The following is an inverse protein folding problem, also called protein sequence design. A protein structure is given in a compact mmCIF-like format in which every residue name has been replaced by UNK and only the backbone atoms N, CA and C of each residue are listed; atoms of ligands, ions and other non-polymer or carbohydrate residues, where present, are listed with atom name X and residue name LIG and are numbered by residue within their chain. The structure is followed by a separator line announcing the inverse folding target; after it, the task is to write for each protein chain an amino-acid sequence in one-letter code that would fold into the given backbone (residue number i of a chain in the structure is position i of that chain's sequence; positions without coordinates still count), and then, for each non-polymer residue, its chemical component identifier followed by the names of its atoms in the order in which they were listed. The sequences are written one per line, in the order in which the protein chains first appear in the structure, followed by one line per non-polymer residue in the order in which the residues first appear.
data_IF_728883686870
#
_entry.id   IF_728883686870
#
_cell.length_a   1.000
_cell.length_b   1.000
_cell.length_c   1.000
_cell.angle_alpha   90.00
_cell.angle_beta   90.00
_cell.angle_gamma   90.00
#
_symmetry.space_group_name_H-M   'P 1'
#
loop_
_entity.id
_entity.type
_entity.pdbx_description
1 polymer ?
#
# COMPACT_ATOMS: atom_id res chain seq x y z
N UNK A 1 -37.66 25.93 72.74
CA UNK A 1 -38.11 25.87 71.30
C UNK A 1 -36.68 25.85 70.55
N UNK A 2 -36.08 25.30 70.27
CA UNK A 2 -34.74 25.98 69.23
C UNK A 2 -34.65 24.99 68.44
N UNK A 3 -34.99 25.30 67.07
CA UNK A 3 -34.93 24.64 65.36
C UNK A 3 -33.88 24.79 65.10
N UNK A 4 -32.89 23.74 65.35
CA UNK A 4 -31.10 23.25 64.61
C UNK A 4 -31.81 23.36 62.72
N UNK A 5 -31.25 23.66 61.95
CA UNK A 5 -31.17 24.13 60.31
C UNK A 5 -30.10 22.85 60.32
N UNK A 6 -30.00 21.58 59.68
CA UNK A 6 -28.98 20.50 59.39
C UNK A 6 -28.56 21.65 57.82
N UNK A 7 -27.80 22.06 57.88
CA UNK A 7 -27.05 22.70 56.17
C UNK A 7 -26.47 21.39 55.79
N UNK A 8 -27.19 20.39 54.57
CA UNK A 8 -27.20 19.65 53.81
C UNK A 8 -25.71 20.38 52.92
N UNK A 9 -24.21 19.99 53.04
CA UNK A 9 -23.13 20.52 52.40
C UNK A 9 -22.78 18.90 51.17
N UNK A 10 -23.58 19.74 50.06
CA UNK A 10 -23.49 18.93 48.78
C UNK A 10 -21.95 18.74 48.57
N UNK A 11 -21.02 17.79 48.94
CA UNK A 11 -20.01 17.26 48.04
C UNK A 11 -19.76 17.53 46.80
N UNK A 12 -19.80 18.20 45.65
CA UNK A 12 -19.54 18.40 44.35
C UNK A 12 -18.06 17.54 44.23
N UNK A 13 -18.00 16.34 43.94
CA UNK A 13 -16.83 15.38 43.41
C UNK A 13 -16.87 15.86 42.16
N UNK A 14 -15.67 16.43 41.56
CA UNK A 14 -14.63 16.58 40.51
C UNK A 14 -14.89 14.69 39.53
N UNK A 15 -15.64 14.78 38.86
CA UNK A 15 -15.63 13.35 37.97
C UNK A 15 -14.66 13.85 36.78
N UNK A 16 -13.10 13.44 37.21
CA UNK A 16 -12.52 13.51 36.70
C UNK A 16 -12.55 12.33 35.28
N UNK A 17 -13.38 12.91 34.31
CA UNK A 17 -13.22 12.15 33.41
C UNK A 17 -11.81 12.01 33.13
N UNK A 18 -11.28 10.24 32.98
CA UNK A 18 -10.41 9.90 32.35
C UNK A 18 -10.48 10.09 30.92
N UNK A 19 -10.37 10.73 30.29
CA UNK A 19 -10.44 10.39 28.44
C UNK A 19 -9.78 8.91 28.28
N UNK A 20 -10.49 8.17 28.00
CA UNK A 20 -9.77 6.66 27.57
C UNK A 20 -8.24 7.14 26.86
N UNK A 21 -7.19 6.29 27.35
CA UNK A 21 -5.76 6.40 26.76
C UNK A 21 -6.03 5.63 25.35
N UNK A 22 -5.74 6.62 24.39
CA UNK A 22 -5.85 6.72 23.20
C UNK A 22 -6.20 4.93 22.69
N UNK A 23 -7.22 4.18 22.39
CA UNK A 23 -7.56 2.81 21.56
C UNK A 23 -7.08 3.05 20.19
N UNK A 24 -5.50 2.50 20.07
CA UNK A 24 -4.99 2.32 19.03
C UNK A 24 -5.73 1.77 17.71
N UNK A 25 -6.70 2.14 16.71
CA UNK A 25 -7.65 1.56 16.17
C UNK A 25 -6.94 1.33 14.84
N UNK A 26 -6.50 0.21 14.77
CA UNK A 26 -5.59 -0.15 13.02
C UNK A 26 -7.11 -0.36 12.34
N UNK A 27 -6.80 0.58 11.50
CA UNK A 27 -7.42 -0.27 10.23
C UNK A 27 -6.49 -0.77 8.80
N UNK A 28 -6.88 -1.59 7.53
CA UNK A 28 -6.31 -2.03 7.35
C UNK A 28 -6.04 -1.13 5.64
N UNK A 29 -4.62 -0.98 5.32
CA UNK A 29 -4.59 -0.29 4.41
C UNK A 29 -4.91 -0.83 3.11
N UNK A 30 -5.35 0.36 1.96
CA UNK A 30 -5.90 -0.14 0.93
C UNK A 30 -5.10 -0.13 -0.41
N UNK A 31 -4.58 -1.22 -0.88
CA UNK A 31 -3.68 -1.14 -2.43
C UNK A 31 -4.11 -0.96 -3.22
N UNK A 32 -3.84 -0.22 -4.48
CA UNK A 32 -4.54 -0.23 -5.86
C UNK A 32 -3.31 0.03 -6.23
N UNK A 33 -3.38 0.09 -7.84
CA UNK A 33 -2.73 -0.17 -8.70
C UNK A 33 -3.09 1.23 -9.10
N UNK A 34 -1.96 2.05 -9.41
CA UNK A 34 -1.99 3.60 -9.75
C UNK A 34 -1.59 3.57 -11.77
N UNK A 35 -0.71 2.81 -11.72
CA UNK A 35 -0.03 2.69 -13.21
C UNK A 35 0.92 1.35 -13.23
N UNK A 36 0.83 0.93 -14.49
CA UNK A 36 1.93 -0.36 -15.34
C UNK A 36 2.41 0.39 -16.39
N UNK A 37 3.71 0.19 -16.17
CA UNK A 37 4.54 0.55 -17.63
C UNK A 37 5.05 -0.70 -18.37
N UNK A 38 5.10 -0.72 -19.59
CA UNK A 38 5.39 -1.96 -19.93
C UNK A 38 6.75 -1.44 -20.76
N UNK A 39 7.82 -2.09 -21.10
CA UNK A 39 8.83 -1.20 -21.95
C UNK A 39 9.64 -2.62 -22.00
N UNK A 40 9.22 -2.84 -23.78
CA UNK A 40 9.79 -4.57 -23.98
C UNK A 40 11.11 -4.12 -24.24
N UNK A 41 11.92 -3.22 -24.67
CA UNK A 41 12.90 -3.03 -25.51
C UNK A 41 13.79 -2.25 -24.77
N UNK A 42 13.67 -2.66 -23.01
CA UNK A 42 14.34 -1.89 -22.12
C UNK A 42 15.79 -3.07 -21.96
N UNK A 43 16.73 -2.66 -22.49
CA UNK A 43 18.09 -3.21 -21.70
C UNK A 43 18.60 -2.88 -20.64
N UNK A 44 18.83 -3.78 -19.96
CA UNK A 44 19.42 -3.81 -18.58
C UNK A 44 18.29 -3.33 -17.76
N UNK A 45 16.97 -3.00 -17.42
CA UNK A 45 16.44 -2.46 -17.15
C UNK A 45 14.67 -4.15 -16.86
N UNK A 46 14.27 -3.78 -15.77
CA UNK A 46 12.94 -4.89 -15.97
C UNK A 46 11.82 -4.04 -16.74
N UNK A 47 11.29 -5.04 -18.01
CA UNK A 47 10.79 -4.87 -18.55
C UNK A 47 9.68 -4.27 -18.11
N UNK A 48 8.56 -4.83 -17.13
CA UNK A 48 7.84 -4.15 -16.70
C UNK A 48 7.72 -3.82 -15.15
N UNK A 49 7.23 -2.52 -14.84
CA UNK A 49 6.90 -2.21 -13.92
C UNK A 49 5.83 -1.65 -12.95
N UNK A 50 5.34 -2.17 -11.92
CA UNK A 50 3.85 -1.97 -11.45
C UNK A 50 3.90 -0.51 -10.17
N UNK A 51 3.39 0.11 -10.30
CA UNK A 51 3.07 1.01 -9.86
C UNK A 51 1.88 0.70 -9.07
N UNK A 52 2.14 0.69 -7.13
CA UNK A 52 1.06 0.60 -6.38
C UNK A 52 0.69 2.02 -5.35
N UNK A 53 -0.50 2.10 -5.32
CA UNK A 53 -0.69 3.31 -4.19
C UNK A 53 -1.01 2.32 -3.27
N UNK A 54 -0.24 3.10 -2.05
CA UNK A 54 -0.86 2.24 -0.46
C UNK A 54 -1.62 3.19 0.11
N UNK A 55 -2.90 3.55 0.52
CA UNK A 55 -3.34 4.50 1.62
C UNK A 55 -3.29 3.78 2.59
N UNK A 56 -2.33 4.54 3.81
CA UNK A 56 -2.29 4.24 5.21
C UNK A 56 -3.92 5.16 5.96
N UNK A 57 -4.28 4.52 6.21
CA UNK A 57 -5.60 5.36 6.91
C UNK A 57 -4.56 5.43 8.84
N UNK A 58 -4.10 4.91 9.20
CA UNK A 58 -3.44 5.28 10.33
C UNK A 58 -2.20 6.12 10.51
N UNK A 59 -2.64 6.65 12.15
CA UNK A 59 -1.82 7.73 12.45
C UNK A 59 -0.65 7.55 11.99
N UNK A 60 -0.13 6.42 12.22
CA UNK A 60 1.52 5.74 12.42
C UNK A 60 2.03 5.28 11.17
N UNK A 61 3.40 5.37 10.75
CA UNK A 61 3.73 4.72 9.46
C UNK A 61 3.80 3.23 9.60
N UNK A 62 3.46 2.47 8.85
CA UNK A 62 3.47 1.16 8.84
C UNK A 62 4.79 0.52 7.83
N UNK A 63 5.57 -0.44 8.36
CA UNK A 63 6.12 -1.05 7.28
C UNK A 63 5.60 -2.34 6.84
N UNK A 64 5.62 -2.28 5.42
CA UNK A 64 5.63 -3.68 4.34
C UNK A 64 6.74 -4.25 4.75
N UNK A 65 6.67 -5.78 4.89
CA UNK A 65 7.50 -6.72 5.16
C UNK A 65 7.27 -7.79 4.01
N UNK A 66 6.29 -7.66 3.29
CA UNK A 66 6.49 -8.81 2.48
C UNK A 66 5.52 -8.06 1.11
N UNK A 67 5.65 -8.51 -0.01
CA UNK A 67 4.54 -7.95 -1.28
C UNK A 67 4.39 -9.15 -1.92
N UNK A 68 3.14 -9.88 -2.16
CA UNK A 68 2.97 -10.49 -3.14
C UNK A 68 1.88 -10.12 -3.85
N UNK A 69 2.29 -10.08 -5.41
CA UNK A 69 1.12 -10.06 -6.54
C UNK A 69 1.70 -10.78 -7.73
N UNK A 70 0.35 -10.89 -8.82
CA UNK A 70 0.51 -11.54 -9.56
C UNK A 70 -0.56 -10.56 -10.66
N UNK A 71 -0.02 -10.20 -11.95
CA UNK A 71 -0.27 -9.37 -13.15
C UNK A 71 -0.48 -10.11 -14.21
N UNK A 72 -2.20 -9.77 -14.31
CA UNK A 72 -2.80 -10.17 -16.25
C UNK A 72 -2.94 -9.22 -16.84
N UNK A 73 -2.62 -8.98 -18.17
CA UNK A 73 -3.35 -7.89 -18.74
C UNK A 73 -3.80 -8.40 -20.19
N UNK A 74 -5.18 -7.72 -20.49
CA UNK A 74 -6.04 -9.00 -21.42
C UNK A 74 -5.81 -10.23 -21.22
N UNK A 75 -6.39 -10.27 -20.12
CA UNK A 75 -6.44 -11.99 -20.01
C UNK A 75 -4.96 -13.11 -19.96
N UNK A 76 -3.74 -12.07 -20.06
CA UNK A 76 -2.73 -13.05 -20.41
C UNK A 76 -1.95 -12.50 -19.22
N UNK A 77 -1.29 -13.78 -18.33
CA UNK A 77 -0.22 -13.72 -17.21
C UNK A 77 1.00 -13.40 -17.73
N UNK A 78 1.23 -11.99 -16.81
CA UNK A 78 2.38 -10.96 -17.51
C UNK A 78 3.98 -11.33 -16.46
N UNK A 79 3.56 -11.51 -15.42
CA UNK A 79 4.08 -11.72 -14.92
C UNK A 79 3.82 -11.47 -13.02
N UNK A 80 4.92 -11.74 -12.06
CA UNK A 80 4.49 -11.85 -10.30
C UNK A 80 5.86 -11.30 -10.10
N UNK A 81 5.40 -10.43 -8.58
CA UNK A 81 6.25 -10.02 -7.82
C UNK A 81 6.36 -11.03 -6.23
N UNK A 82 7.47 -11.37 -5.52
CA UNK A 82 7.65 -11.79 -4.32
C UNK A 82 8.28 -11.20 -4.16
N UNK A 83 8.48 -9.93 -3.68
CA UNK A 83 9.20 -9.49 -2.56
C UNK A 83 9.90 -9.71 -0.91
N UNK A 84 10.14 -9.81 -0.45
CA UNK A 84 10.60 -9.87 0.83
C UNK A 84 11.57 -8.75 1.11
N UNK A 85 10.86 -7.61 1.87
CA UNK A 85 12.07 -6.22 2.81
C UNK A 85 10.90 -5.45 3.23
N UNK A 86 11.83 -4.44 3.80
CA UNK A 86 11.29 -3.89 4.32
C UNK A 86 11.10 -2.26 3.75
N UNK A 87 9.89 -1.93 3.62
CA UNK A 87 9.63 -0.55 3.10
C UNK A 87 8.60 0.14 3.63
N UNK A 88 8.51 1.20 3.61
CA UNK A 88 8.24 2.31 4.76
C UNK A 88 7.09 2.73 4.12
N UNK A 89 6.09 2.64 4.56
CA UNK A 89 4.45 3.28 4.11
C UNK A 89 3.73 4.50 5.25
N UNK A 90 4.06 5.57 4.93
CA UNK A 90 4.21 6.48 5.58
C UNK A 90 2.39 6.79 5.89
N UNK A 91 1.71 7.69 6.45
CA UNK A 91 0.72 7.85 7.21
C UNK A 91 0.18 8.76 5.31
N UNK A 92 -1.39 8.18 5.08
CA UNK A 92 -1.61 8.73 3.96
C UNK A 92 -1.44 7.96 2.95
N UNK A 93 -1.70 8.71 1.69
CA UNK A 93 -0.88 7.94 0.60
C UNK A 93 0.18 8.35 -0.07
N UNK A 94 0.41 6.55 -0.24
CA UNK A 94 2.30 6.51 -0.75
C UNK A 94 2.30 5.44 -1.80
N UNK A 95 2.82 5.82 -2.98
CA UNK A 95 3.38 5.28 -4.52
C UNK A 95 4.70 4.73 -4.20
N UNK A 96 4.46 3.16 -4.76
CA UNK A 96 5.96 2.54 -4.95
C UNK A 96 5.70 1.72 -6.11
N UNK A 97 6.96 1.96 -6.78
CA UNK A 97 7.27 1.45 -8.67
C UNK A 97 8.03 0.19 -7.93
N UNK A 98 7.62 -0.71 -8.50
CA UNK A 98 7.93 -2.26 -8.41
C UNK A 98 8.27 -3.38 -9.82
N UNK A 99 9.11 -3.14 -9.91
CA UNK A 99 10.07 -4.50 -10.79
C UNK A 99 8.99 -5.71 -10.61
N UNK A 100 8.41 -6.16 -12.09
CA UNK A 100 7.89 -7.41 -11.21
C UNK A 100 9.21 -8.58 -12.22
N UNK A 101 8.84 -10.20 -12.10
CA UNK A 101 9.92 -10.83 -12.76
C UNK A 101 8.60 -11.44 -13.55
N UNK A 102 8.86 -11.50 -15.06
CA UNK A 102 8.33 -11.89 -16.24
C UNK A 102 7.94 -13.36 -15.91
N UNK A 103 6.65 -13.66 -16.50
CA UNK A 103 6.11 -15.34 -16.26
C UNK A 103 7.65 -15.59 -17.87
N UNK A 104 7.70 -16.83 -17.78
CA UNK A 104 8.25 -17.71 -18.74
C UNK A 104 7.93 -17.49 -20.41
N UNK A 105 6.06 -17.25 -20.36
CA UNK A 105 5.75 -17.35 -21.81
C UNK A 105 5.32 -15.75 -21.85
N UNK A 106 6.06 -14.96 -21.31
CA UNK A 106 5.97 -13.17 -21.38
C UNK A 106 7.35 -12.84 -22.92
N UNK A 107 7.30 -13.60 -23.54
CA UNK A 107 8.05 -12.90 -24.87
C UNK A 107 8.15 -11.30 -24.89
N UNK A 108 9.34 -10.62 -25.65
CA UNK A 108 9.32 -9.50 -25.73
C UNK A 108 8.64 -8.67 -26.73
N UNK A 109 7.93 -9.43 -27.60
CA UNK A 109 7.06 -9.59 -28.87
C UNK A 109 6.05 -9.01 -28.53
N UNK A 110 5.83 -9.97 -27.03
CA UNK A 110 4.13 -9.88 -26.29
C UNK A 110 3.98 -8.77 -25.66
N UNK A 111 4.69 -8.18 -25.33
CA UNK A 111 5.01 -6.86 -24.15
C UNK A 111 5.09 -5.63 -25.11
N UNK A 112 5.42 -6.08 -26.75
CA UNK A 112 5.27 -4.92 -27.79
C UNK A 112 3.89 -4.47 -27.56
N UNK A 113 2.75 -5.40 -27.61
CA UNK A 113 1.58 -5.23 -27.69
C UNK A 113 0.81 -4.25 -26.60
N UNK A 114 1.69 -4.29 -25.50
CA UNK A 114 1.06 -3.72 -24.16
C UNK A 114 1.62 -1.73 -24.02
N UNK A 115 2.94 -1.84 -25.42
CA UNK A 115 3.74 -0.53 -25.06
C UNK A 115 3.05 0.83 -25.33
N UNK A 116 1.05 0.39 -25.95
CA UNK A 116 0.46 1.76 -26.12
C UNK A 116 -1.07 1.24 -25.85
N UNK A 117 -1.70 2.00 -25.72
CA UNK A 117 -3.05 1.34 -26.28
C UNK A 117 -3.83 1.47 -24.47
N UNK A 118 -5.07 1.17 -24.71
CA UNK A 118 -5.80 0.57 -23.47
C UNK A 118 -6.11 -0.64 -23.32
N UNK A 119 -5.54 -1.23 -22.05
CA UNK A 119 -5.67 -2.59 -21.64
C UNK A 119 -6.12 -2.70 -20.48
N UNK A 120 -7.08 -4.05 -20.42
CA UNK A 120 -7.74 -5.27 -19.38
C UNK A 120 -6.30 -5.08 -18.56
N UNK A 121 -6.64 -4.58 -17.12
CA UNK A 121 -5.69 -5.35 -15.95
C UNK A 121 -6.48 -6.06 -14.72
N UNK A 122 -6.24 -6.99 -14.12
CA UNK A 122 -6.79 -7.47 -13.16
C UNK A 122 -4.79 -7.69 -11.89
N UNK A 123 -4.86 -7.98 -11.24
CA UNK A 123 -4.54 -7.67 -10.16
C UNK A 123 -4.50 -8.36 -9.00
N UNK A 124 -3.72 -9.27 -8.38
CA UNK A 124 -4.68 -10.02 -6.88
C UNK A 124 -3.31 -10.37 -6.31
N UNK A 125 -3.27 -10.02 -5.32
CA UNK A 125 -2.09 -9.93 -3.91
C UNK A 125 -2.41 -9.84 -2.71
N UNK A 126 -1.01 -10.02 -2.12
CA UNK A 126 -1.09 -9.67 -0.38
C UNK A 126 -0.27 -8.81 0.07
N UNK A 127 -0.35 -8.04 0.32
CA UNK A 127 0.73 -7.13 1.53
C UNK A 127 0.85 -7.81 3.32
N UNK A 128 1.96 -8.17 3.75
CA UNK A 128 1.93 -8.07 4.97
C UNK A 128 2.88 -6.87 5.52
N UNK A 129 1.85 -6.35 6.51
CA UNK A 129 2.23 -5.27 7.14
C UNK A 129 3.30 -5.42 9.00
N UNK A 130 4.05 -4.62 8.89
CA UNK A 130 4.50 -4.92 10.85
C UNK A 130 4.07 -3.95 11.60
N UNK A 131 2.71 -3.91 12.17
CA UNK A 131 2.11 -3.25 13.13
C UNK A 131 2.46 -3.06 14.82
N UNK A 132 2.27 -2.11 15.30
CA UNK A 132 2.47 -2.34 16.54
C UNK A 132 1.67 -3.69 17.09
N UNK A 133 0.85 -3.52 17.15
CA UNK A 133 0.03 -4.90 17.16
C UNK A 133 0.31 -5.96 16.24
N UNK A 134 1.46 -5.80 16.21
CA UNK A 134 2.26 -7.85 15.12
C UNK A 134 2.03 -8.08 13.70
N UNK A 135 2.12 -8.50 13.00
CA UNK A 135 1.94 -8.84 11.72
C UNK A 135 0.57 -8.85 10.66
N UNK A 136 0.42 -8.19 9.77
CA UNK A 136 -0.53 -8.00 9.72
C UNK A 136 -0.85 -8.26 7.79
N UNK A 137 -1.88 -9.39 7.15
CA UNK A 137 -1.87 -9.77 6.07
C UNK A 137 -2.82 -9.25 5.34
N UNK A 138 -2.97 -8.36 4.35
CA UNK A 138 -4.15 -7.66 3.76
C UNK A 138 -3.96 -8.22 2.49
N UNK A 139 -4.79 -8.69 2.38
CA UNK A 139 -5.46 -9.38 0.34
C UNK A 139 -5.35 -7.60 -0.22
N UNK A 140 -5.44 -8.07 -1.62
CA UNK A 140 -5.72 -6.77 -2.43
C UNK A 140 -6.00 -7.64 -4.10
N UNK A 141 -7.29 -7.43 -4.31
CA UNK A 141 -7.37 -7.52 -5.85
C UNK A 141 -8.35 -6.51 -6.45
N UNK A 142 -7.96 -5.93 -7.63
CA UNK A 142 -8.26 -5.14 -7.97
C UNK A 142 -8.53 -5.54 -10.09
N UNK A 143 -9.49 -5.01 -10.78
CA UNK A 143 -9.60 -4.88 -12.28
C UNK A 143 -9.57 -4.00 -12.84
N UNK A 144 -9.74 -3.29 -13.62
CA UNK A 144 -10.00 -2.40 -15.17
C UNK A 144 -9.40 -2.32 -16.14
N UNK A 145 -9.41 -0.99 -16.55
CA UNK A 145 -8.65 -0.66 -18.08
C UNK A 145 -7.56 0.30 -17.32
N UNK A 146 -6.25 0.38 -18.09
CA UNK A 146 -5.45 1.78 -17.99
C UNK A 146 -5.04 1.48 -19.16
N UNK A 147 -4.61 3.14 -18.98
CA UNK A 147 -4.03 3.78 -20.45
C UNK A 147 -2.34 3.28 -20.37
N UNK A 148 -1.69 2.53 -21.69
CA UNK A 148 -0.05 2.22 -21.71
C UNK A 148 0.36 3.67 -22.97
N UNK A 149 1.75 4.37 -22.55
CA UNK A 149 2.00 5.09 -23.74
C UNK A 149 2.94 5.81 -22.81
N UNK A 150 3.93 6.27 -23.28
CA UNK A 150 4.92 6.87 -23.28
C UNK A 150 4.67 8.09 -21.68
N UNK A 151 5.77 8.05 -20.80
CA UNK A 151 5.91 8.66 -19.38
C UNK A 151 5.25 10.51 -19.83
N UNK A 152 4.78 11.17 -18.60
CA UNK A 152 5.71 11.23 -17.69
C UNK A 152 5.47 10.57 -16.55
N UNK A 153 6.49 9.28 -16.07
CA UNK A 153 6.65 8.89 -14.62
C UNK A 153 6.83 10.15 -14.11
N UNK A 154 6.10 9.68 -12.75
CA UNK A 154 6.65 10.43 -11.33
C UNK A 154 8.24 9.92 -11.16
N UNK A 155 8.98 10.43 -11.46
CA UNK A 155 10.55 9.93 -10.42
C UNK A 155 10.56 9.35 -9.76
N UNK A 156 11.43 7.82 -9.82
CA UNK A 156 11.03 6.96 -8.93
C UNK A 156 11.39 7.39 -7.04
N UNK A 157 10.82 7.19 -6.25
CA UNK A 157 10.96 7.96 -5.08
C UNK A 157 12.81 7.57 -4.91
N UNK A 158 13.45 8.21 -4.22
CA UNK A 158 15.00 8.01 -4.17
C UNK A 158 15.09 6.96 -3.36
N UNK A 159 15.78 6.11 -3.39
CA UNK A 159 16.48 5.50 -2.98
C UNK A 159 16.83 5.81 -1.87
N UNK A 160 16.74 4.89 -0.43
CA UNK A 160 17.05 5.36 0.45
C UNK A 160 18.37 5.61 0.51
N UNK A 161 19.07 6.47 0.68
CA UNK A 161 20.90 6.33 1.48
C UNK A 161 21.42 5.75 2.02
N UNK A 162 20.39 4.94 2.77
CA UNK A 162 20.70 4.28 3.95
C UNK A 162 21.71 2.88 3.55
N UNK A 163 20.97 2.31 3.06
CA UNK A 163 21.66 0.72 2.32
C UNK A 163 23.10 0.74 2.15
N UNK A 164 23.54 1.27 2.96
CA UNK A 164 25.26 0.60 2.40
C UNK A 164 25.50 -0.98 2.72
N UNK A 165 26.19 -1.68 2.11
CA UNK A 165 26.64 -2.87 1.82
C UNK A 165 27.03 -3.39 3.21
#
# INVERSE_FOLDING_TARGET
MAHGRLRHLCCLLPIVACTPLGVWVYEDPQVTVDRVRVDADAQGTPPVIVALAVNNPNDFPLSATRLEFRLVLDDLPIGRLDRAGKVSVPKGVATMALPIETDRGTTPARLQAFNSGVHRFAIEGKATFATPLGKRKVRFAQQGELAFGPPPWPASAPADPGASP
#
